data_IF_304398727744
#
_entry.id   IF_304398727744
#
_cell.length_a   1.000
_cell.length_b   1.000
_cell.length_c   1.000
_cell.angle_alpha   90.00
_cell.angle_beta   90.00
_cell.angle_gamma   90.00
#
_symmetry.space_group_name_H-M   'P 1'
#
loop_
_entity.id
_entity.type
_entity.pdbx_description
1 polymer ?
#
# COMPACT_ATOMS: atom_id res chain seq x y z
N UNK A 1 -25.38 -22.98 -89.31
CA UNK A 1 -24.04 -22.20 -88.51
C UNK A 1 -25.20 -22.08 -87.33
N UNK A 2 -24.42 -22.75 -86.60
CA UNK A 2 -24.54 -22.70 -84.91
C UNK A 2 -24.08 -21.39 -84.77
N UNK A 3 -24.40 -20.80 -83.51
CA UNK A 3 -24.03 -19.43 -82.70
C UNK A 3 -24.66 -20.03 -81.39
N UNK A 4 -23.59 -20.49 -80.61
CA UNK A 4 -23.78 -21.09 -79.51
C UNK A 4 -23.28 -19.68 -78.60
N UNK A 5 -23.68 -18.93 -77.88
CA UNK A 5 -23.80 -17.36 -77.12
C UNK A 5 -23.28 -17.99 -75.92
N UNK A 6 -22.31 -17.89 -74.71
CA UNK A 6 -21.71 -18.55 -73.82
C UNK A 6 -22.65 -18.19 -72.38
N UNK A 7 -23.40 -19.06 -72.04
CA UNK A 7 -23.75 -18.09 -70.32
C UNK A 7 -22.40 -18.08 -69.41
N UNK A 8 -22.19 -17.20 -69.50
CA UNK A 8 -21.61 -16.75 -68.07
C UNK A 8 -21.69 -16.43 -66.82
N UNK A 9 -21.27 -17.10 -66.10
CA UNK A 9 -21.85 -17.38 -64.46
C UNK A 9 -21.81 -15.78 -63.88
N UNK A 10 -22.50 -15.31 -63.33
CA UNK A 10 -22.53 -14.28 -62.43
C UNK A 10 -21.32 -14.34 -61.16
N UNK A 11 -20.09 -14.16 -61.24
CA UNK A 11 -19.34 -14.06 -60.18
C UNK A 11 -19.62 -13.20 -59.20
N UNK A 12 -20.56 -14.15 -58.01
CA UNK A 12 -21.07 -13.38 -56.56
C UNK A 12 -19.57 -12.73 -56.06
N UNK A 13 -20.21 -11.48 -56.06
CA UNK A 13 -18.86 -10.68 -55.49
C UNK A 13 -19.30 -11.38 -53.56
N UNK A 14 -17.80 -12.09 -53.57
CA UNK A 14 -17.92 -12.25 -51.95
C UNK A 14 -17.30 -10.98 -51.44
N UNK A 15 -18.83 -10.84 -50.63
CA UNK A 15 -18.68 -9.26 -49.69
C UNK A 15 -17.51 -10.22 -48.41
N UNK A 16 -16.18 -9.30 -48.73
CA UNK A 16 -14.84 -9.63 -47.58
C UNK A 16 -15.97 -9.43 -46.28
N UNK A 17 -16.46 -10.37 -45.26
CA UNK A 17 -16.74 -9.98 -44.11
C UNK A 17 -16.02 -9.71 -43.17
N UNK A 18 -16.05 -8.32 -42.77
CA UNK A 18 -15.00 -8.02 -41.83
C UNK A 18 -15.55 -8.54 -40.57
N UNK A 19 -14.59 -9.50 -39.90
CA UNK A 19 -15.19 -10.11 -38.75
C UNK A 19 -15.42 -8.93 -37.63
N UNK A 20 -16.71 -9.02 -37.43
CA UNK A 20 -17.20 -8.18 -35.94
C UNK A 20 -15.92 -8.99 -35.27
N UNK A 21 -15.45 -7.95 -34.27
CA UNK A 21 -14.30 -8.75 -33.44
C UNK A 21 -14.51 -7.80 -32.06
N UNK A 22 -16.11 -8.01 -31.49
CA UNK A 22 -15.99 -7.25 -29.94
C UNK A 22 -15.43 -8.45 -29.14
N UNK A 23 -14.96 -7.97 -28.19
CA UNK A 23 -14.64 -8.41 -26.79
C UNK A 23 -15.20 -9.02 -25.89
N UNK A 24 -15.09 -9.96 -25.06
CA UNK A 24 -15.75 -10.61 -23.76
C UNK A 24 -16.61 -9.22 -23.25
N UNK A 25 -18.00 -9.65 -22.55
CA UNK A 25 -19.33 -8.60 -22.08
C UNK A 25 -17.94 -8.19 -20.75
N UNK A 26 -18.33 -6.74 -20.56
CA UNK A 26 -17.91 -6.20 -19.42
C UNK A 26 -19.12 -5.76 -18.49
N UNK A 27 -19.06 -6.78 -17.12
CA UNK A 27 -20.15 -6.69 -15.75
C UNK A 27 -20.01 -5.19 -15.46
N UNK A 28 -18.91 -4.71 -15.44
CA UNK A 28 -18.58 -3.44 -14.13
C UNK A 28 -18.74 -2.33 -15.22
N UNK A 29 -19.22 -2.29 -16.63
CA UNK A 29 -19.12 -1.21 -17.39
C UNK A 29 -19.90 -1.64 -18.37
N UNK A 30 -21.20 -1.84 -18.80
CA UNK A 30 -22.18 -2.34 -19.55
C UNK A 30 -22.27 -1.51 -20.86
N UNK A 31 -22.65 -0.12 -20.27
CA UNK A 31 -22.60 1.11 -20.99
C UNK A 31 -21.66 1.04 -21.92
N UNK A 32 -19.95 1.02 -21.59
CA UNK A 32 -18.79 1.34 -22.85
C UNK A 32 -18.80 0.03 -23.43
N UNK A 33 -19.42 -1.08 -23.28
CA UNK A 33 -18.88 -2.34 -23.80
C UNK A 33 -20.52 -2.37 -24.98
N UNK A 34 -20.76 -1.83 -24.73
CA UNK A 34 -22.35 -1.79 -26.24
C UNK A 34 -21.53 -0.49 -26.45
N UNK A 35 -21.51 0.38 -26.25
CA UNK A 35 -21.21 1.87 -27.01
C UNK A 35 -19.85 0.87 -28.10
N UNK A 36 -18.91 0.14 -27.48
CA UNK A 36 -17.71 -0.38 -28.24
C UNK A 36 -18.20 -1.28 -29.35
N UNK A 37 -19.39 -2.12 -28.85
CA UNK A 37 -19.70 -2.95 -29.98
C UNK A 37 -20.46 -2.19 -30.97
N UNK A 38 -21.40 -1.53 -30.46
CA UNK A 38 -21.63 -0.42 -31.53
C UNK A 38 -20.91 -0.07 -32.29
N UNK A 39 -19.91 0.74 -32.50
CA UNK A 39 -18.74 1.16 -32.91
C UNK A 39 -18.42 -0.20 -34.29
N UNK A 40 -18.63 -0.84 -33.41
CA UNK A 40 -17.84 -2.36 -34.37
C UNK A 40 -18.91 -3.29 -35.36
N UNK A 41 -20.13 -2.81 -34.93
CA UNK A 41 -21.13 -2.82 -36.20
C UNK A 41 -21.13 -2.16 -37.14
N UNK A 42 -21.19 -0.79 -36.77
CA UNK A 42 -20.89 0.36 -38.07
C UNK A 42 -20.12 0.12 -38.72
N UNK A 43 -18.78 -0.25 -38.22
CA UNK A 43 -17.75 -0.50 -39.08
C UNK A 43 -17.87 -2.09 -39.93
N UNK A 44 -18.49 -2.76 -39.35
CA UNK A 44 -18.68 -4.30 -40.11
C UNK A 44 -20.01 -3.80 -41.00
N UNK A 45 -21.07 -2.96 -40.49
CA UNK A 45 -22.27 -2.60 -42.20
C UNK A 45 -23.18 -3.47 -41.10
N UNK A 46 -23.07 -4.22 -39.72
CA UNK A 46 -24.02 -4.99 -39.23
C UNK A 46 -25.26 -3.88 -39.03
N UNK A 47 -26.56 -4.29 -39.48
CA UNK A 47 -27.78 -3.09 -39.60
C UNK A 47 -28.83 -4.16 -38.88
N UNK A 48 -28.81 -5.36 -39.63
CA UNK A 48 -29.73 -6.54 -38.92
C UNK A 48 -29.49 -6.61 -37.16
N UNK A 49 -30.78 -6.18 -36.67
CA UNK A 49 -31.28 -6.43 -35.30
C UNK A 49 -30.62 -8.00 -35.05
N UNK A 50 -31.16 -9.01 -35.54
CA UNK A 50 -30.92 -9.99 -35.40
C UNK A 50 -29.71 -11.00 -35.58
N UNK A 51 -28.52 -9.96 -35.99
CA UNK A 51 -27.31 -10.50 -36.40
C UNK A 51 -26.48 -9.67 -35.30
N UNK A 52 -27.08 -8.14 -34.89
CA UNK A 52 -26.31 -7.70 -33.57
C UNK A 52 -26.66 -8.61 -32.08
N UNK A 53 -28.02 -8.58 -32.06
CA UNK A 53 -28.26 -9.96 -30.62
C UNK A 53 -27.31 -11.30 -30.82
N UNK A 54 -27.08 -11.55 -32.00
CA UNK A 54 -26.74 -13.00 -32.27
C UNK A 54 -24.92 -12.68 -32.18
N UNK A 55 -24.29 -11.74 -32.11
CA UNK A 55 -23.27 -10.83 -31.50
C UNK A 55 -23.00 -10.44 -30.11
N UNK A 56 -24.05 -10.32 -29.87
CA UNK A 56 -23.76 -9.83 -28.68
C UNK A 56 -24.15 -11.27 -27.52
N UNK A 57 -25.16 -11.98 -27.59
CA UNK A 57 -25.16 -13.59 -27.25
C UNK A 57 -23.93 -14.35 -27.20
N UNK A 58 -22.74 -14.21 -27.81
CA UNK A 58 -21.78 -14.67 -28.71
C UNK A 58 -20.99 -14.39 -27.40
N UNK A 59 -20.97 -13.32 -27.14
CA UNK A 59 -19.72 -12.87 -26.15
C UNK A 59 -20.21 -12.71 -24.40
N UNK A 60 -21.39 -13.25 -24.36
CA UNK A 60 -22.33 -13.07 -23.11
C UNK A 60 -21.27 -14.54 -22.49
N UNK A 61 -20.75 -14.58 -21.24
CA UNK A 61 -20.36 -15.38 -19.87
C UNK A 61 -21.59 -15.97 -19.78
N UNK A 62 -21.37 -17.28 -18.52
CA UNK A 62 -22.23 -18.05 -18.49
C UNK A 62 -23.40 -17.46 -17.27
N UNK A 63 -22.79 -16.99 -16.54
CA UNK A 63 -23.30 -15.47 -15.41
C UNK A 63 -24.03 -14.56 -16.18
N UNK A 64 -23.78 -14.06 -16.79
CA UNK A 64 -24.27 -13.16 -17.89
C UNK A 64 -25.47 -13.20 -18.46
N UNK A 65 -25.51 -14.72 -18.98
CA UNK A 65 -26.38 -15.72 -19.57
C UNK A 65 -27.86 -15.73 -18.97
N UNK A 66 -27.23 -16.22 -17.46
CA UNK A 66 -28.01 -16.27 -16.73
C UNK A 66 -29.61 -15.05 -16.33
N UNK A 67 -28.64 -13.89 -16.08
CA UNK A 67 -29.47 -12.92 -16.13
C UNK A 67 -30.63 -12.46 -17.43
N UNK A 68 -30.26 -13.24 -17.89
CA UNK A 68 -30.97 -12.62 -19.73
C UNK A 68 -31.25 -13.64 -20.10
N UNK A 69 -31.98 -15.19 -19.53
CA UNK A 69 -32.38 -16.73 -19.75
C UNK A 69 -33.38 -16.81 -20.35
N UNK A 70 -34.23 -15.59 -19.76
CA UNK A 70 -35.50 -15.37 -20.29
C UNK A 70 -35.47 -15.09 -21.94
N UNK A 71 -35.22 -13.75 -22.33
CA UNK A 71 -34.86 -13.49 -23.54
C UNK A 71 -33.85 -14.42 -24.56
N UNK A 72 -32.88 -14.95 -23.88
CA UNK A 72 -32.22 -15.80 -25.01
C UNK A 72 -33.41 -17.23 -25.04
N UNK A 73 -34.01 -17.57 -24.09
CA UNK A 73 -35.07 -19.20 -24.47
C UNK A 73 -36.23 -17.91 -25.41
N UNK A 74 -36.64 -17.33 -25.26
CA UNK A 74 -37.88 -16.67 -25.70
C UNK A 74 -37.69 -15.13 -26.56
N UNK A 75 -36.59 -14.81 -27.57
CA UNK A 75 -36.13 -14.04 -28.35
C UNK A 75 -37.64 -13.07 -28.84
N UNK A 76 -37.53 -12.05 -28.70
CA UNK A 76 -38.48 -11.01 -29.09
C UNK A 76 -38.63 -10.77 -31.07
N UNK A 77 -39.43 -11.05 -31.16
CA UNK A 77 -39.90 -11.05 -32.93
C UNK A 77 -39.20 -9.87 -33.39
N UNK A 78 -39.14 -8.76 -32.70
CA UNK A 78 -38.43 -7.06 -33.21
C UNK A 78 -37.51 -6.71 -31.57
N UNK A 79 -36.52 -5.67 -32.15
CA UNK A 79 -36.05 -5.23 -31.16
C UNK A 79 -35.33 -6.13 -30.34
N UNK A 80 -34.76 -6.99 -30.62
CA UNK A 80 -33.97 -8.50 -29.84
C UNK A 80 -32.84 -7.73 -29.31
N UNK A 81 -32.23 -6.55 -30.00
CA UNK A 81 -30.89 -5.98 -29.63
C UNK A 81 -31.38 -5.25 -28.05
N UNK A 82 -32.05 -4.27 -28.71
CA UNK A 82 -32.64 -2.83 -27.78
C UNK A 82 -33.34 -3.65 -26.62
N UNK A 83 -33.72 -5.19 -26.35
CA UNK A 83 -34.28 -5.68 -24.96
C UNK A 83 -33.27 -6.29 -24.61
N UNK A 84 -32.47 -7.10 -25.16
CA UNK A 84 -31.37 -7.60 -24.47
C UNK A 84 -30.27 -6.99 -23.80
N UNK A 85 -29.81 -5.52 -24.72
CA UNK A 85 -29.09 -4.36 -24.33
C UNK A 85 -29.81 -3.63 -23.16
N UNK A 86 -30.98 -3.40 -23.04
CA UNK A 86 -31.69 -3.08 -21.89
C UNK A 86 -31.56 -3.32 -20.81
N UNK A 87 -31.99 -5.16 -20.69
CA UNK A 87 -31.99 -6.03 -19.72
C UNK A 87 -30.34 -6.07 -19.29
N UNK A 88 -29.92 -6.36 -19.83
CA UNK A 88 -28.15 -6.06 -19.46
C UNK A 88 -27.40 -5.29 -18.85
N UNK A 89 -27.82 -3.71 -19.05
CA UNK A 89 -27.29 -2.43 -18.93
C UNK A 89 -28.26 -2.64 -17.45
N UNK A 90 -29.57 -2.58 -17.46
CA UNK A 90 -30.53 -2.32 -16.02
C UNK A 90 -29.70 -3.74 -14.77
N UNK A 91 -29.61 -4.79 -15.33
CA UNK A 91 -29.08 -6.12 -14.61
C UNK A 91 -27.92 -5.71 -13.70
N UNK A 92 -26.96 -5.21 -14.53
CA UNK A 92 -25.66 -4.64 -14.17
C UNK A 92 -24.82 -3.45 -14.39
N UNK A 93 -25.74 -2.55 -14.07
CA UNK A 93 -25.70 -1.08 -13.51
C UNK A 93 -26.59 -0.92 -12.71
N UNK A 94 -25.65 -0.12 -11.51
CA UNK A 94 -25.98 0.29 -10.35
C UNK A 94 -27.01 1.30 -10.40
N UNK A 95 -27.94 0.80 -9.33
CA UNK A 95 -29.16 2.03 -9.45
C UNK A 95 -28.43 3.61 -9.39
N UNK A 96 -29.55 3.97 -9.50
CA UNK A 96 -29.42 5.82 -9.37
C UNK A 96 -29.67 6.45 -8.13
N UNK A 97 -29.88 5.21 -7.32
CA UNK A 97 -29.86 5.98 -6.24
C UNK A 97 -28.77 5.01 -5.62
N UNK A 98 -27.79 3.66 -5.65
CA UNK A 98 -26.52 3.52 -4.97
C UNK A 98 -25.84 4.35 -5.98
N UNK A 99 -25.81 4.72 -7.19
CA UNK A 99 -24.55 6.12 -7.97
C UNK A 99 -24.88 7.14 -6.86
N UNK A 100 -26.05 7.49 -6.66
CA UNK A 100 -26.28 9.04 -5.99
C UNK A 100 -25.26 8.66 -4.03
N UNK A 101 -25.71 7.37 -3.43
CA UNK A 101 -25.06 7.53 -2.21
C UNK A 101 -23.65 6.99 -2.75
N UNK A 102 -23.43 6.40 -3.09
CA UNK A 102 -21.55 6.50 -3.65
C UNK A 102 -20.84 7.23 -3.53
N UNK A 103 -21.55 8.43 -4.28
CA UNK A 103 -21.25 9.82 -4.96
C UNK A 103 -21.04 11.09 -3.68
N UNK A 104 -22.03 10.63 -2.91
CA UNK A 104 -22.37 11.66 -2.05
C UNK A 104 -21.58 11.27 -0.65
N UNK A 105 -21.33 9.63 0.03
CA UNK A 105 -20.67 8.98 0.72
C UNK A 105 -19.83 8.36 1.03
N UNK A 106 -19.39 7.84 -0.28
CA UNK A 106 -18.00 7.02 -0.42
C UNK A 106 -17.04 7.24 -1.39
N UNK A 107 -17.30 8.33 -2.04
CA UNK A 107 -16.06 8.81 -2.50
C UNK A 107 -15.10 9.71 -2.34
N UNK A 108 -14.17 9.23 -1.57
CA UNK A 108 -12.81 10.27 -1.24
C UNK A 108 -11.82 10.52 -2.27
N UNK A 109 -10.99 11.43 -2.24
CA UNK A 109 -9.70 11.86 -2.69
C UNK A 109 -8.97 10.58 -2.74
N UNK A 110 -8.50 10.58 -1.69
CA UNK A 110 -7.29 9.23 -1.40
C UNK A 110 -5.96 9.40 -1.96
N UNK A 111 -5.42 8.69 -2.83
CA UNK A 111 -4.23 8.88 -3.30
C UNK A 111 -4.75 9.30 -4.14
N UNK A 112 -5.74 9.75 -5.14
CA UNK A 112 -6.12 10.22 -6.51
C UNK A 112 -5.79 11.26 -6.80
N UNK A 113 -5.59 11.77 -8.51
CA UNK A 113 -4.99 13.42 -8.36
C UNK A 113 -6.75 13.87 -8.37
N UNK A 114 -7.08 15.10 -7.88
CA UNK A 114 -8.01 15.92 -8.01
C UNK A 114 -9.10 15.44 -9.62
N UNK A 115 -7.95 15.71 -10.54
CA UNK A 115 -8.54 15.80 -11.63
C UNK A 115 -9.41 14.45 -12.13
N UNK A 116 -8.72 13.27 -11.56
CA UNK A 116 -9.36 11.84 -11.67
C UNK A 116 -10.79 11.56 -10.73
N UNK A 117 -10.74 11.99 -9.36
CA UNK A 117 -11.69 12.09 -9.19
C UNK A 117 -13.11 13.42 -9.82
N UNK A 118 -12.77 14.13 -10.13
CA UNK A 118 -13.34 14.95 -10.53
C UNK A 118 -14.14 14.51 -11.95
N UNK A 119 -13.61 13.82 -12.73
CA UNK A 119 -13.89 13.07 -13.72
C UNK A 119 -15.15 11.33 -13.20
N UNK A 120 -14.81 11.05 -12.07
CA UNK A 120 -15.13 9.73 -11.44
C UNK A 120 -16.68 10.56 -11.08
N UNK A 121 -16.55 11.56 -10.65
CA UNK A 121 -18.10 12.30 -9.84
C UNK A 121 -18.59 12.64 -10.87
N UNK A 122 -18.02 12.98 -12.11
CA UNK A 122 -19.16 13.07 -13.19
C UNK A 122 -19.84 12.18 -14.04
N UNK A 123 -18.93 10.62 -13.68
CA UNK A 123 -19.61 9.65 -14.48
C UNK A 123 -20.70 8.81 -13.51
N UNK A 124 -20.22 8.98 -12.31
CA UNK A 124 -21.54 8.47 -11.43
C UNK A 124 -22.54 9.75 -11.14
N UNK A 125 -22.51 10.68 -10.89
CA UNK A 125 -23.55 11.67 -11.66
C UNK A 125 -24.16 11.35 -12.80
N UNK A 126 -23.57 11.11 -13.78
CA UNK A 126 -24.47 10.60 -14.82
C UNK A 126 -25.52 11.60 -15.41
N UNK A 127 -25.34 12.71 -14.67
CA UNK A 127 -26.11 13.93 -15.95
C UNK A 127 -27.36 14.19 -14.54
N UNK A 128 -27.31 13.33 -14.03
CA UNK A 128 -28.32 13.65 -12.75
C UNK A 128 -28.40 14.90 -11.52
N UNK A 129 -26.63 14.81 -11.34
CA UNK A 129 -26.49 16.11 -10.35
C UNK A 129 -25.84 17.32 -11.25
N UNK A 130 -26.33 18.48 -10.74
CA UNK A 130 -25.85 19.51 -11.52
C UNK A 130 -24.54 20.28 -11.19
N UNK A 131 -23.78 20.37 -12.75
CA UNK A 131 -22.47 20.51 -12.48
C UNK A 131 -22.03 21.67 -11.27
N UNK A 132 -22.82 22.59 -10.91
CA UNK A 132 -22.32 23.28 -9.54
C UNK A 132 -22.13 22.60 -8.71
N UNK A 133 -22.90 22.15 -8.35
CA UNK A 133 -23.04 21.07 -7.06
C UNK A 133 -22.17 19.55 -6.61
N UNK A 134 -21.99 19.25 -8.12
CA UNK A 134 -20.78 18.54 -8.07
C UNK A 134 -19.67 19.38 -8.06
N UNK A 135 -19.32 20.37 -8.70
CA UNK A 135 -17.81 21.10 -8.22
C UNK A 135 -17.83 21.50 -6.58
N UNK A 136 -19.12 21.54 -5.89
CA UNK A 136 -18.94 22.17 -4.77
C UNK A 136 -18.25 21.07 -3.61
N UNK A 137 -19.32 19.75 -4.00
CA UNK A 137 -18.85 18.60 -3.89
C UNK A 137 -17.41 18.12 -3.59
N UNK A 138 -16.79 18.28 -4.59
CA UNK A 138 -15.26 17.82 -5.31
C UNK A 138 -14.58 19.05 -4.69
N UNK A 139 -14.89 20.19 -4.66
CA UNK A 139 -13.86 21.19 -3.63
C UNK A 139 -13.81 20.32 -1.94
N UNK A 140 -15.04 20.26 -1.56
CA UNK A 140 -15.26 20.01 0.06
C UNK A 140 -13.96 18.60 0.05
N UNK A 141 -13.74 17.54 -1.15
CA UNK A 141 -13.00 16.69 -0.44
C UNK A 141 -11.70 17.00 -0.91
N UNK A 142 -11.11 18.13 -1.29
CA UNK A 142 -9.60 18.43 -1.55
C UNK A 142 -9.28 18.81 -0.29
N UNK A 143 -7.97 19.04 -0.28
CA UNK A 143 -7.11 19.65 0.68
C UNK A 143 -7.37 20.65 0.80
N UNK A 144 -7.26 21.47 2.43
CA UNK A 144 -7.26 22.90 2.40
C UNK A 144 -6.72 23.81 1.63
N UNK A 145 -5.57 23.36 1.35
CA UNK A 145 -4.62 24.09 0.75
C UNK A 145 -4.97 24.51 -0.61
N UNK A 146 -5.30 23.23 -1.42
CA UNK A 146 -6.03 23.24 -2.70
C UNK A 146 -7.05 23.86 -3.12
N UNK A 147 -8.03 23.69 -1.63
CA UNK A 147 -9.37 24.33 -1.93
C UNK A 147 -9.33 26.18 -1.73
N UNK A 148 -8.30 26.59 -0.97
CA UNK A 148 -8.18 27.48 -0.46
C UNK A 148 -7.72 28.34 -1.65
N UNK A 149 -6.78 27.86 -2.98
CA UNK A 149 -6.61 28.75 -3.98
C UNK A 149 -7.68 29.17 -4.96
N UNK A 150 -8.40 27.94 -4.81
CA UNK A 150 -9.32 27.54 -6.07
C UNK A 150 -10.63 27.73 -5.89
N UNK A 151 -11.09 28.27 -4.26
CA UNK A 151 -12.52 28.77 -4.16
C UNK A 151 -12.67 29.93 -4.80
N UNK A 152 -11.62 30.95 -4.73
CA UNK A 152 -11.61 32.32 -5.28
C UNK A 152 -11.66 32.14 -7.15
N UNK A 153 -11.35 31.15 -7.69
CA UNK A 153 -11.29 31.03 -9.22
C UNK A 153 -12.95 30.79 -9.49
N UNK A 154 -12.80 31.51 -11.02
CA UNK A 154 -14.38 31.42 -11.58
C UNK A 154 -13.82 30.55 -13.31
N UNK A 155 -13.16 29.52 -12.89
CA UNK A 155 -12.46 29.03 -14.09
C UNK A 155 -13.42 27.54 -14.11
N UNK A 156 -13.38 27.26 -15.64
CA UNK A 156 -13.64 26.08 -15.76
C UNK A 156 -13.24 25.08 -15.21
N UNK A 157 -14.24 23.90 -14.71
CA UNK A 157 -13.96 22.78 -13.57
C UNK A 157 -13.13 22.34 -14.61
N UNK A 158 -12.78 21.93 -15.21
CA UNK A 158 -11.74 20.92 -16.03
C UNK A 158 -10.37 22.06 -15.37
N UNK A 159 -10.18 23.14 -15.88
CA UNK A 159 -9.08 24.26 -15.86
C UNK A 159 -8.63 24.21 -14.01
N UNK A 160 -9.83 24.37 -13.56
CA UNK A 160 -9.39 24.13 -11.82
C UNK A 160 -8.88 22.60 -11.29
N UNK A 161 -9.57 21.73 -12.30
CA UNK A 161 -9.12 20.03 -11.93
C UNK A 161 -7.13 20.30 -11.88
N UNK A 162 -6.91 20.40 -12.96
CA UNK A 162 -5.67 20.87 -13.45
C UNK A 162 -4.41 22.12 -12.44
N UNK A 163 -5.28 22.61 -12.63
CA UNK A 163 -4.64 23.85 -11.27
C UNK A 163 -4.39 22.63 -9.72
N UNK A 164 -5.65 22.48 -9.23
CA UNK A 164 -5.37 21.12 -8.51
C UNK A 164 -4.60 19.95 -8.10
N UNK A 165 -4.27 19.29 -9.07
CA UNK A 165 -3.33 18.86 -9.44
C UNK A 165 -1.62 18.88 -8.97
N UNK A 166 -1.70 20.13 -9.73
CA UNK A 166 -0.34 21.25 -9.71
C UNK A 166 -0.22 21.48 -8.25
N UNK A 167 -1.00 21.70 -7.16
CA UNK A 167 -1.05 22.39 -6.42
C UNK A 167 -0.51 21.03 -5.23
N UNK A 168 -1.17 20.18 -5.74
CA UNK A 168 -0.82 19.08 -4.89
C UNK A 168 0.43 18.16 -5.38
N UNK A 169 1.22 17.59 -6.43
CA UNK A 169 2.05 17.84 -6.88
C UNK A 169 2.92 18.80 -6.22
N UNK A 170 3.17 19.70 -5.69
CA UNK A 170 4.26 20.88 -5.09
C UNK A 170 3.84 20.57 -3.40
N UNK A 171 2.65 20.05 -3.13
CA UNK A 171 2.76 19.75 -1.34
C UNK A 171 3.74 17.97 -1.55
N UNK A 172 3.31 17.48 -2.27
CA UNK A 172 4.00 16.42 -2.23
C UNK A 172 5.79 16.61 -2.45
N UNK A 173 6.09 17.29 -2.89
CA UNK A 173 7.63 17.55 -3.19
C UNK A 173 7.96 18.56 -1.79
N UNK A 174 7.14 19.38 -1.24
CA UNK A 174 7.32 19.53 0.41
C UNK A 174 7.28 18.92 1.53
N UNK A 175 6.82 17.72 1.58
CA UNK A 175 6.22 16.50 2.24
C UNK A 175 8.08 16.28 1.99
N UNK A 176 8.32 16.08 1.21
CA UNK A 176 9.99 15.25 0.89
C UNK A 176 11.28 16.11 0.55
N UNK A 177 11.52 17.58 0.24
CA UNK A 177 11.84 18.08 1.14
C UNK A 177 11.89 18.51 2.73
N UNK A 178 10.71 18.67 3.58
CA UNK A 178 10.84 18.61 4.89
C UNK A 178 11.86 17.67 5.50
N UNK A 179 12.40 16.56 4.87
CA UNK A 179 13.07 15.95 5.65
C UNK A 179 14.73 16.62 5.74
N UNK A 180 14.61 17.49 4.72
CA UNK A 180 16.00 18.11 4.99
C UNK A 180 16.05 19.80 5.17
N UNK A 181 14.94 20.60 5.01
CA UNK A 181 15.14 21.57 5.63
C UNK A 181 14.22 22.62 6.86
N UNK A 182 13.72 21.98 7.94
CA UNK A 182 13.41 22.78 8.60
C UNK A 182 14.27 22.36 10.17
N UNK A 183 15.19 22.94 9.73
CA UNK A 183 16.10 23.66 11.08
C UNK A 183 15.27 24.42 11.95
N UNK A 184 15.00 23.98 13.20
CA UNK A 184 14.68 24.87 14.67
C UNK A 184 13.81 23.55 15.24
N UNK A 185 14.23 22.83 15.75
CA UNK A 185 13.42 22.09 16.79
C UNK A 185 13.06 20.57 16.44
N UNK A 186 13.53 19.86 16.19
CA UNK A 186 13.53 18.44 15.67
C UNK A 186 14.88 17.62 15.70
N UNK A 187 16.04 17.85 15.88
CA UNK A 187 17.32 17.03 16.13
C UNK A 187 17.05 16.00 17.46
N UNK A 188 15.93 16.72 18.38
CA UNK A 188 15.64 16.11 19.95
C UNK A 188 15.17 14.96 19.65
N UNK A 189 14.13 14.44 18.22
CA UNK A 189 13.09 13.21 18.29
C UNK A 189 13.53 12.45 17.91
N UNK A 190 14.60 12.61 16.72
CA UNK A 190 15.34 11.88 16.14
C UNK A 190 16.46 10.94 17.02
N UNK A 191 16.73 11.65 17.46
CA UNK A 191 18.42 11.73 18.95
C UNK A 191 17.48 10.98 20.16
N UNK A 192 16.61 11.33 20.60
CA UNK A 192 15.47 10.53 21.55
C UNK A 192 15.05 8.96 21.03
N UNK A 193 14.37 8.94 20.13
CA UNK A 193 14.11 7.81 19.41
C UNK A 193 15.17 7.09 18.73
N UNK A 194 16.70 7.30 18.29
CA UNK A 194 17.41 6.62 18.52
C UNK A 194 18.16 6.24 19.69
N UNK A 195 18.22 7.16 20.42
CA UNK A 195 18.60 6.84 22.20
C UNK A 195 17.76 5.50 22.74
N UNK A 196 16.73 5.89 22.61
CA UNK A 196 15.23 4.71 22.78
C UNK A 196 15.46 3.55 22.03
N UNK A 197 15.75 3.36 21.10
CA UNK A 197 16.04 2.37 20.27
C UNK A 197 17.00 1.31 20.95
N UNK A 198 17.85 2.13 21.05
CA UNK A 198 19.31 1.83 21.91
C UNK A 198 19.55 1.01 22.89
N UNK A 199 18.42 2.11 23.95
CA UNK A 199 18.33 1.00 25.32
C UNK A 199 17.65 0.02 25.41
N UNK A 200 16.53 -0.05 24.26
CA UNK A 200 15.75 -1.46 23.97
C UNK A 200 16.54 -2.24 23.65
N UNK A 201 17.43 -2.13 22.36
CA UNK A 201 18.38 -2.46 21.90
C UNK A 201 19.52 -3.50 23.21
N UNK A 202 19.76 -2.75 23.78
CA UNK A 202 20.43 -2.71 25.17
C UNK A 202 19.84 -3.95 26.25
N UNK A 203 18.48 -3.36 26.79
CA UNK A 203 17.88 -4.22 27.04
C UNK A 203 17.28 -5.76 26.81
N UNK A 204 16.66 -5.41 25.47
CA UNK A 204 16.55 -7.17 24.81
C UNK A 204 17.64 -8.18 25.16
N UNK A 205 19.17 -7.33 24.86
CA UNK A 205 20.19 -8.06 25.16
C UNK A 205 20.51 -8.63 26.40
N UNK A 206 19.85 -8.17 27.36
CA UNK A 206 20.23 -8.18 28.90
C UNK A 206 19.21 -9.15 28.94
N UNK A 207 17.71 -9.04 28.47
CA UNK A 207 17.23 -9.95 28.84
C UNK A 207 17.12 -11.34 28.11
N UNK A 208 18.01 -11.59 27.04
CA UNK A 208 18.38 -13.01 26.37
C UNK A 208 19.30 -13.35 27.15
N UNK A 209 20.17 -12.71 27.57
CA UNK A 209 21.37 -13.05 28.77
C UNK A 209 20.68 -13.51 30.10
N UNK A 210 19.97 -12.80 30.32
CA UNK A 210 19.09 -13.12 31.73
C UNK A 210 18.35 -14.64 31.34
N UNK A 211 17.88 -14.93 30.29
CA UNK A 211 17.51 -16.19 30.11
C UNK A 211 18.04 -17.02 29.28
N UNK A 212 19.66 -16.98 29.15
CA UNK A 212 20.35 -18.28 28.54
C UNK A 212 21.37 -18.05 29.92
N UNK A 213 21.03 -17.17 31.09
CA UNK A 213 22.64 -17.13 31.98
C UNK A 213 21.95 -18.06 33.05
N UNK A 214 20.85 -18.33 33.33
CA UNK A 214 20.16 -19.06 34.61
C UNK A 214 20.71 -20.31 34.62
N UNK A 215 21.74 -21.00 34.14
CA UNK A 215 21.69 -22.50 34.13
C UNK A 215 23.12 -22.44 34.32
N UNK A 216 24.02 -21.68 35.25
CA UNK A 216 25.16 -22.35 35.74
C UNK A 216 25.59 -21.59 37.08
N UNK A 217 25.28 -22.36 37.58
CA UNK A 217 26.22 -22.99 39.48
C UNK A 217 26.72 -24.19 38.89
N UNK A 218 28.48 -23.25 38.93
CA UNK A 218 29.49 -24.54 38.66
C UNK A 218 29.78 -24.57 40.24
N UNK A 219 29.30 -25.70 40.97
CA UNK A 219 30.34 -26.44 41.45
C UNK A 219 31.03 -27.28 41.26
N UNK A 220 32.45 -26.47 41.08
CA UNK A 220 33.61 -27.22 40.99
C UNK A 220 34.27 -28.47 41.90
N UNK A 221 33.93 -28.90 42.59
CA UNK A 221 35.09 -30.01 43.11
C UNK A 221 35.87 -30.56 42.62
N UNK A 222 37.08 -30.24 42.44
CA UNK A 222 37.94 -31.05 43.04
C UNK A 222 38.59 -32.25 42.15
N UNK A 223 39.49 -32.06 41.61
CA UNK A 223 40.94 -33.64 41.56
C UNK A 223 41.56 -33.28 40.38
N UNK A 224 42.65 -32.64 40.18
CA UNK A 224 44.14 -33.34 41.18
C UNK A 224 44.75 -33.82 39.87
N UNK A 225 46.37 -33.47 39.87
CA UNK A 225 47.66 -34.21 39.47
C UNK A 225 48.38 -33.32 38.56
N UNK A 226 49.39 -32.16 39.20
CA UNK A 226 50.78 -32.46 39.43
C UNK A 226 52.07 -32.58 38.11
N UNK A 227 52.56 -31.75 37.80
CA UNK A 227 53.89 -31.73 38.37
C UNK A 227 54.22 -30.51 38.18
N UNK A 228 55.05 -29.99 39.19
CA UNK A 228 56.15 -29.60 39.23
C UNK A 228 57.25 -28.36 38.21
N UNK A 229 57.06 -27.68 38.91
CA UNK A 229 58.11 -26.55 38.54
C UNK A 229 58.46 -25.11 39.11
N UNK A 230 59.55 -25.15 39.36
CA UNK A 230 59.72 -24.40 40.68
C UNK A 230 60.50 -22.96 40.87
N UNK A 231 60.15 -21.81 41.12
CA UNK A 231 60.56 -20.76 41.97
C UNK A 231 61.10 -19.27 40.90
N UNK A 232 61.39 -18.30 41.04
CA UNK A 232 60.11 -17.59 41.74
C UNK A 232 60.29 -16.27 41.90
N UNK A 233 60.35 -14.94 42.51
CA UNK A 233 60.28 -13.55 42.05
C UNK A 233 59.53 -12.88 41.65
N UNK A 234 59.25 -11.62 41.92
CA UNK A 234 58.58 -10.61 42.98
C UNK A 234 58.04 -9.79 42.62
N UNK A 235 56.76 -9.11 43.89
CA UNK A 235 55.62 -8.57 43.23
C UNK A 235 55.97 -6.82 43.44
N UNK A 236 55.49 -5.96 42.35
CA UNK A 236 55.32 -4.94 42.01
C UNK A 236 54.35 -4.34 42.90
N UNK A 237 53.80 -3.10 43.72
CA UNK A 237 52.54 -2.98 44.28
C UNK A 237 52.06 -1.93 43.44
N UNK A 238 51.19 -2.04 42.81
CA UNK A 238 50.56 -0.72 42.19
C UNK A 238 49.85 -0.02 43.40
N UNK A 239 50.29 1.14 43.35
CA UNK A 239 49.77 2.34 43.95
C UNK A 239 48.39 2.73 43.68
N UNK A 240 46.93 2.03 44.46
CA UNK A 240 45.76 2.51 44.27
C UNK A 240 45.54 3.28 45.80
N UNK A 241 45.64 4.76 45.55
CA UNK A 241 45.38 5.87 46.83
C UNK A 241 43.98 5.55 47.12
N UNK A 242 43.58 5.10 48.51
CA UNK A 242 42.03 5.74 48.61
C UNK A 242 42.37 5.83 50.09
N UNK A 243 42.17 7.10 50.45
CA UNK A 243 42.63 7.25 52.03
C UNK A 243 41.71 7.11 53.39
N UNK A 244 40.81 5.78 53.21
CA UNK A 244 39.56 5.71 54.39
C UNK A 244 39.59 4.34 54.36
N UNK A 245 40.58 3.67 54.45
CA UNK A 245 40.77 1.98 54.87
C UNK A 245 42.01 1.84 55.65
N UNK A 246 41.90 1.45 56.68
CA UNK A 246 43.38 1.09 57.69
C UNK A 246 44.20 -0.13 56.85
N UNK A 247 45.54 0.59 56.73
CA UNK A 247 46.56 -0.48 55.92
C UNK A 247 47.22 -1.49 57.27
N UNK A 248 45.96 -2.50 56.03
CA UNK A 248 46.53 -3.80 57.31
C UNK A 248 47.53 -4.69 55.84
N UNK A 249 48.78 -5.29 56.21
CA UNK A 249 49.40 -5.72 56.19
C UNK A 249 49.06 -7.46 55.47
N UNK A 250 49.31 -8.01 54.33
CA UNK A 250 49.17 -9.34 53.85
C UNK A 250 48.76 -10.67 55.00
N UNK A 251 49.17 -10.52 56.03
CA UNK A 251 49.15 -11.09 57.31
C UNK A 251 48.13 -10.64 58.10
N UNK A 252 47.96 -9.63 58.66
CA UNK A 252 46.66 -9.71 58.94
C UNK A 252 45.24 -9.62 57.91
N UNK A 253 45.52 -8.96 56.86
CA UNK A 253 44.37 -9.43 55.95
C UNK A 253 44.33 -10.91 55.88
N UNK A 254 45.32 -11.76 55.66
CA UNK A 254 44.75 -12.99 55.49
C UNK A 254 44.61 -14.52 56.82
N UNK A 255 45.22 -13.49 58.27
CA UNK A 255 45.37 -14.19 59.53
C UNK A 255 44.35 -13.60 60.23
N UNK A 256 43.78 -12.10 59.76
CA UNK A 256 42.93 -11.41 61.31
C UNK A 256 43.91 -11.27 62.47
N UNK A 257 43.08 -11.47 63.49
CA UNK A 257 44.37 -10.62 64.80
C UNK A 257 45.21 -12.13 65.07
N UNK A 258 44.89 -13.18 64.97
CA UNK A 258 45.98 -14.79 64.73
C UNK A 258 46.95 -14.64 64.38
N UNK A 259 47.44 -13.31 63.63
CA UNK A 259 48.45 -13.10 62.34
C UNK A 259 49.86 -13.04 63.47
N UNK A 260 50.69 -14.13 63.56
CA UNK A 260 52.06 -14.37 64.22
C UNK A 260 53.23 -13.49 64.01
N UNK A 261 52.75 -12.54 62.80
CA UNK A 261 54.15 -12.10 62.11
C UNK A 261 53.42 -10.20 61.41
N UNK A 262 53.59 -9.78 61.77
CA UNK A 262 53.36 -7.88 61.53
C UNK A 262 54.20 -7.38 60.70
N UNK A 263 54.02 -7.00 59.25
CA UNK A 263 55.32 -6.11 58.49
C UNK A 263 54.92 -4.54 58.85
N UNK A 264 55.44 -3.80 58.71
CA UNK A 264 55.12 -2.14 58.48
C UNK A 264 55.15 -1.75 57.07
N UNK A 265 54.47 -0.64 56.67
CA UNK A 265 53.23 0.03 57.67
C UNK A 265 52.09 -0.98 57.55
N UNK A 266 51.98 -0.88 59.19
CA UNK A 266 50.76 -1.69 59.59
C UNK A 266 50.17 -1.27 60.23
N UNK A 267 48.76 -0.91 60.37
CA UNK A 267 48.26 0.12 61.29
C UNK A 267 47.89 -1.05 62.83
N UNK A 268 47.92 -2.46 62.83
CA UNK A 268 47.25 -3.58 63.78
C UNK A 268 48.50 -3.93 64.17
N UNK A 269 48.92 -3.29 65.78
CA UNK A 269 49.79 -4.06 66.77
C UNK A 269 49.74 -5.55 66.88
N UNK A 270 50.58 -6.05 66.47
CA UNK A 270 50.66 -7.30 66.73
C UNK A 270 51.14 -7.73 68.28
N UNK A 271 50.68 -8.33 68.66
CA UNK A 271 50.88 -9.23 70.28
C UNK A 271 51.87 -9.69 70.43
N UNK A 272 53.29 -9.05 70.83
CA UNK A 272 54.57 -9.78 71.28
C UNK A 272 53.99 -11.41 72.15
#
# INVERSE_FOLDING_TARGET
MSEDGDDYPKESAASSAVTCKIPPFWRRRPDLWFAHAEAQFELSQITRDSTKYSHVVSQLDVDSMEHVSDIIKNPPAKNAYETIKKKLTTAFMDSEESQLRQLLTELELGDQRPSQLWRRMKELAAGHVADEALKTLWLQRLPVNARTVLTCSNDPIDTLATMADRIMDINTHQYVHAIDERGGSRPNEMARLTQAVEKLTVLVRQLRDARLGGGRRTRSRSRSRSDRGRSPSAPTPSSDDNPAKPKECYYHWRYGSDAQRCKPPCTRQGKN
#
